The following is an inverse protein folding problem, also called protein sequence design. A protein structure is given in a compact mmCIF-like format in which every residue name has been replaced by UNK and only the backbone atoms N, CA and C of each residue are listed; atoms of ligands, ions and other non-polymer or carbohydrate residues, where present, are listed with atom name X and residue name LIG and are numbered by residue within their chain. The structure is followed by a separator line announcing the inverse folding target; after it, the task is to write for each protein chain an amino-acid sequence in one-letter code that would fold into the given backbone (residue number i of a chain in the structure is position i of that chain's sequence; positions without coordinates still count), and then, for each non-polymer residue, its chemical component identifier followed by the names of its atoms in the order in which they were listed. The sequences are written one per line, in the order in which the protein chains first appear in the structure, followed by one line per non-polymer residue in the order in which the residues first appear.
data_IF_909187018538
#
_entry.id   IF_909187018538
#
_cell.length_a   1.000
_cell.length_b   1.000
_cell.length_c   1.000
_cell.angle_alpha   90.00
_cell.angle_beta   90.00
_cell.angle_gamma   90.00
#
_symmetry.space_group_name_H-M   'P 1'
#
loop_
_entity.id
_entity.type
_entity.pdbx_description
1 polymer ?
#
# COMPACT_ATOMS: atom_id res chain seq x y z
N UNK A 1 -24.21 2.88 31.49
CA UNK A 1 -24.27 2.27 30.42
C UNK A 1 -23.76 2.85 28.50
N UNK A 2 -24.44 4.08 28.51
CA UNK A 2 -24.74 5.21 27.29
C UNK A 2 -23.50 5.37 26.87
N UNK A 3 -23.22 6.10 28.39
CA UNK A 3 -21.64 7.07 28.04
C UNK A 3 -20.47 6.28 27.76
N UNK A 4 -20.46 4.62 28.51
CA UNK A 4 -19.27 3.77 28.46
C UNK A 4 -19.80 3.66 26.76
N UNK A 5 -20.66 3.19 25.81
CA UNK A 5 -20.47 2.93 24.89
C UNK A 5 -20.24 4.02 23.50
N UNK A 6 -20.61 5.15 24.07
CA UNK A 6 -20.44 6.47 23.14
C UNK A 6 -19.04 6.59 23.50
N UNK A 7 -18.00 6.53 24.75
CA UNK A 7 -16.90 6.66 24.61
C UNK A 7 -16.03 5.77 24.02
N UNK A 8 -16.68 4.46 24.19
CA UNK A 8 -15.90 3.07 23.31
C UNK A 8 -15.85 3.67 21.55
N UNK A 9 -17.26 4.42 21.18
CA UNK A 9 -17.14 4.53 19.87
C UNK A 9 -16.16 5.79 19.58
N UNK A 10 -16.01 6.99 20.09
CA UNK A 10 -14.82 7.87 20.05
C UNK A 10 -13.78 7.50 20.20
N UNK A 11 -12.94 6.58 21.08
CA UNK A 11 -11.97 6.20 21.29
C UNK A 11 -11.38 5.13 19.88
N UNK A 12 -12.41 4.24 19.61
CA UNK A 12 -12.53 3.32 18.09
C UNK A 12 -11.92 4.43 16.96
N UNK A 13 -13.14 5.54 16.98
CA UNK A 13 -12.88 6.14 15.77
C UNK A 13 -11.65 7.13 15.59
N UNK A 14 -10.99 7.47 16.99
CA UNK A 14 -9.75 7.92 16.82
C UNK A 14 -8.69 7.29 16.84
N UNK A 15 -8.88 5.98 17.70
CA UNK A 15 -7.43 5.42 17.37
C UNK A 15 -7.40 4.50 15.84
N UNK A 16 -8.61 4.06 15.04
CA UNK A 16 -8.74 4.21 13.88
C UNK A 16 -7.80 5.22 13.10
N UNK A 17 -8.23 6.40 13.02
CA UNK A 17 -7.81 8.10 12.28
C UNK A 17 -6.39 8.01 12.49
N UNK A 18 -6.17 7.76 14.00
CA UNK A 18 -4.67 7.92 14.11
C UNK A 18 -3.80 6.46 13.21
N UNK A 19 -4.01 5.10 13.56
CA UNK A 19 -3.36 4.71 12.94
C UNK A 19 -2.93 4.72 11.21
N UNK A 20 -4.29 4.82 10.32
CA UNK A 20 -4.60 5.38 9.29
C UNK A 20 -3.32 6.19 9.29
N UNK A 21 -3.58 7.46 9.96
CA UNK A 21 -2.06 8.51 9.72
C UNK A 21 -0.75 7.94 9.66
N UNK A 22 -0.45 6.89 10.77
CA UNK A 22 0.60 6.16 11.02
C UNK A 22 0.95 5.49 10.06
N UNK A 23 0.46 4.58 9.36
CA UNK A 23 0.38 3.91 8.08
C UNK A 23 0.83 4.62 6.69
N UNK A 24 -0.06 5.85 6.63
CA UNK A 24 0.08 6.45 5.34
C UNK A 24 1.81 7.02 5.80
N UNK A 25 1.94 7.71 7.15
CA UNK A 25 3.46 8.04 6.96
C UNK A 25 4.17 7.22 6.78
N UNK A 26 4.28 5.86 7.04
CA UNK A 26 5.20 5.16 7.00
C UNK A 26 5.09 5.06 5.34
N UNK A 27 4.07 4.62 4.70
CA UNK A 27 4.11 4.42 3.16
C UNK A 27 4.61 5.45 2.17
N UNK A 28 4.47 6.69 3.06
CA UNK A 28 5.22 8.32 2.55
C UNK A 28 6.65 7.81 2.60
N UNK A 29 7.29 7.53 3.43
CA UNK A 29 8.77 7.30 3.70
C UNK A 29 8.96 5.88 2.96
N UNK A 30 8.37 4.59 2.46
CA UNK A 30 8.71 4.32 1.55
C UNK A 30 8.81 4.74 0.44
N UNK A 31 8.03 5.47 -0.33
CA UNK A 31 7.78 6.46 -1.47
C UNK A 31 8.97 7.42 -1.22
N UNK A 32 9.45 7.97 -0.11
CA UNK A 32 10.46 8.79 -0.58
C UNK A 32 11.97 8.07 -1.05
N UNK A 33 12.13 6.85 -0.12
CA UNK A 33 12.99 6.25 -0.08
C UNK A 33 13.34 5.86 -1.61
N UNK A 34 11.90 5.09 -2.94
CA UNK A 34 11.87 4.59 -3.91
C UNK A 34 12.35 6.00 -4.72
N UNK A 35 12.20 7.16 -4.74
CA UNK A 35 12.19 8.43 -5.38
C UNK A 35 13.57 8.17 -4.97
N UNK A 36 14.25 8.51 -3.86
CA UNK A 36 15.78 8.04 -4.00
C UNK A 36 16.49 7.13 -4.30
N UNK A 37 16.16 6.23 -4.88
CA UNK A 37 16.78 4.79 -5.48
C UNK A 37 16.53 5.31 -6.83
N UNK A 38 15.28 5.77 -7.67
CA UNK A 38 15.46 6.53 -8.68
C UNK A 38 16.51 7.65 -9.24
N UNK A 39 16.75 8.64 -8.31
CA UNK A 39 17.39 9.33 -8.31
C UNK A 39 18.98 8.89 -8.40
N UNK A 40 19.20 8.15 -7.72
CA UNK A 40 20.62 7.73 -7.43
C UNK A 40 21.11 6.66 -9.10
N UNK A 41 19.86 6.34 -9.38
CA UNK A 41 20.29 5.14 -10.72
C UNK A 41 20.00 6.51 -12.03
N UNK A 42 19.45 7.51 -12.00
CA UNK A 42 19.74 8.28 -12.77
C UNK A 42 20.85 9.11 -12.87
N UNK A 43 21.54 9.43 -12.02
CA UNK A 43 22.60 10.54 -11.58
C UNK A 43 23.90 9.62 -11.74
N UNK A 44 23.79 8.10 -10.87
CA UNK A 44 24.70 7.07 -10.86
C UNK A 44 24.80 5.46 -11.94
N UNK A 45 24.34 5.59 -13.23
CA UNK A 45 23.89 4.50 -13.61
C UNK A 45 24.98 2.85 -13.15
N UNK A 46 25.92 3.65 -13.12
CA UNK A 46 27.20 2.60 -13.02
C UNK A 46 27.35 2.00 -11.99
N UNK A 47 26.91 2.62 -10.35
CA UNK A 47 27.16 2.45 -8.99
C UNK A 47 26.12 0.85 -8.47
N UNK A 48 25.38 1.37 -9.18
CA UNK A 48 24.07 0.70 -8.97
C UNK A 48 23.76 -0.77 -9.51
N UNK A 49 24.85 -1.77 -8.54
CA UNK A 49 24.76 -3.51 -9.34
C UNK A 49 23.54 -3.71 -9.33
N UNK A 50 22.46 -3.66 -9.56
CA UNK A 50 21.01 -4.21 -9.61
C UNK A 50 20.63 -3.62 -11.43
N UNK A 51 21.17 -2.51 -11.78
CA UNK A 51 21.06 -2.56 -13.55
C UNK A 51 21.65 -2.82 -14.27
N UNK A 52 23.15 -2.85 -14.01
CA UNK A 52 24.34 -3.59 -14.81
C UNK A 52 23.71 -5.29 -15.44
N UNK A 53 22.62 -5.90 -14.32
CA UNK A 53 22.44 -7.32 -14.68
C UNK A 53 21.28 -7.05 -16.16
N UNK A 54 20.27 -5.35 -16.11
CA UNK A 54 19.02 -6.17 -16.97
C UNK A 54 19.93 -5.21 -18.32
N UNK A 55 21.13 -4.52 -18.44
CA UNK A 55 21.47 -3.78 -19.28
C UNK A 55 21.64 -4.70 -20.22
N UNK A 56 21.61 -5.54 -20.39
CA UNK A 56 21.45 -6.65 -22.05
C UNK A 56 20.26 -7.18 -22.25
N UNK A 57 19.48 -7.05 -21.70
CA UNK A 57 18.10 -7.64 -21.84
C UNK A 57 16.70 -6.47 -21.85
N UNK A 58 16.90 -5.31 -21.36
CA UNK A 58 15.58 -4.42 -21.12
C UNK A 58 16.69 -3.02 -20.57
N UNK A 59 15.68 -2.70 -21.22
CA UNK A 59 15.87 -1.00 -21.99
C UNK A 59 15.81 -0.48 -20.32
N UNK A 60 16.49 0.76 -20.28
CA UNK A 60 17.08 1.36 -18.73
C UNK A 60 15.72 1.79 -18.58
N UNK A 61 15.19 2.83 -19.60
CA UNK A 61 13.76 3.37 -19.84
C UNK A 61 12.28 2.88 -19.00
N UNK A 62 12.16 1.57 -19.46
CA UNK A 62 11.23 0.80 -19.18
C UNK A 62 11.66 0.42 -17.50
N UNK A 63 12.74 0.30 -16.97
CA UNK A 63 12.52 -0.01 -15.65
C UNK A 63 12.41 1.21 -14.80
N UNK A 64 12.76 2.64 -15.09
CA UNK A 64 12.30 3.74 -14.80
C UNK A 64 11.22 4.26 -14.98
N UNK A 65 10.47 4.11 -16.37
CA UNK A 65 9.04 3.64 -16.33
C UNK A 65 8.22 2.91 -14.88
N UNK A 66 8.62 1.59 -15.03
CA UNK A 66 8.03 0.73 -13.69
C UNK A 66 8.40 1.51 -12.28
N UNK A 67 9.58 1.83 -12.09
CA UNK A 67 9.66 2.34 -10.73
C UNK A 67 8.84 3.62 -10.75
N UNK A 68 8.89 4.53 -11.68
CA UNK A 68 7.50 5.93 -11.65
C UNK A 68 5.77 5.15 -11.23
N UNK A 69 5.93 3.54 -11.98
CA UNK A 69 4.51 3.15 -12.05
C UNK A 69 4.46 2.94 -10.60
N UNK A 70 5.48 2.04 -9.90
CA UNK A 70 5.38 1.95 -8.62
C UNK A 70 5.11 3.24 -7.25
N UNK A 71 5.96 4.39 -7.54
CA UNK A 71 5.53 5.44 -7.13
C UNK A 71 4.28 5.78 -7.33
N UNK A 72 3.72 5.47 -8.31
CA UNK A 72 2.18 6.10 -8.56
C UNK A 72 1.11 5.13 -8.02
N UNK A 73 1.63 3.54 -7.83
CA UNK A 73 0.45 2.64 -7.12
C UNK A 73 0.58 3.00 -5.84
N UNK A 74 1.60 3.56 -5.30
CA UNK A 74 1.98 3.94 -3.48
C UNK A 74 1.81 5.07 -3.00
N UNK A 75 1.21 5.86 -3.80
CA UNK A 75 0.40 7.50 -3.67
C UNK A 75 -0.65 7.51 -3.96
N UNK A 76 -1.61 6.30 -4.73
CA UNK A 76 -2.87 5.87 -5.02
C UNK A 76 -3.07 5.10 -3.29
N UNK A 77 -2.67 4.62 -3.07
CA UNK A 77 -2.60 3.60 -2.28
C UNK A 77 -2.91 4.62 -0.79
N UNK A 78 -1.70 5.68 -0.96
CA UNK A 78 -1.93 7.05 0.65
C UNK A 78 -3.01 7.70 0.48
N UNK A 79 -3.56 7.84 -1.07
CA UNK A 79 -4.71 8.77 -1.24
C UNK A 79 -6.13 8.11 -0.70
N UNK A 80 -5.73 6.97 -1.15
CA UNK A 80 -7.22 6.23 -0.32
C UNK A 80 -7.08 5.82 0.80
N UNK A 81 -6.11 5.85 1.64
CA UNK A 81 -6.39 5.85 3.25
C UNK A 81 -6.66 6.99 3.76
N UNK A 82 -6.13 8.22 3.26
CA UNK A 82 -6.84 9.14 4.10
C UNK A 82 -8.02 10.03 3.26
N UNK A 83 -8.60 9.10 2.15
CA UNK A 83 -9.79 10.05 1.72
C UNK A 83 -11.17 9.16 2.23
N UNK A 84 -11.76 9.71 2.41
CA UNK A 84 -13.07 9.26 3.87
C UNK A 84 -14.27 8.77 2.46
N UNK A 85 -14.17 9.43 1.53
CA UNK A 85 -15.35 9.09 0.79
C UNK A 85 -15.35 7.93 -0.40
N UNK A 86 -16.99 7.80 -0.90
CA UNK A 86 -17.11 6.80 -1.87
C UNK A 86 -16.19 6.17 -3.01
N UNK A 87 -15.16 7.35 -3.57
CA UNK A 87 -14.01 6.60 -4.16
C UNK A 87 -12.86 6.21 -3.27
N UNK A 88 -12.72 5.99 -2.04
CA UNK A 88 -11.88 4.99 -1.17
C UNK A 88 -11.68 3.23 -1.87
N UNK A 89 -13.16 3.13 -1.71
CA UNK A 89 -12.81 1.55 -2.64
C UNK A 89 -11.97 1.66 -3.43
N UNK A 90 -12.51 2.39 -4.94
CA UNK A 90 -12.19 2.11 -5.90
C UNK A 90 -10.43 2.88 -6.29
N UNK A 91 -10.02 3.81 -5.42
CA UNK A 91 -8.73 4.04 -5.35
C UNK A 91 -7.65 2.52 -4.74
N UNK A 92 -8.63 1.62 -3.66
CA UNK A 92 -7.60 0.31 -2.94
C UNK A 92 -7.71 -0.48 -3.67
N UNK A 93 -8.87 -0.80 -5.00
CA UNK A 93 -8.70 -1.73 -5.59
C UNK A 93 -7.51 -1.61 -7.20
N UNK A 94 -7.65 -0.20 -7.64
CA UNK A 94 -6.87 0.53 -8.62
C UNK A 94 -5.34 0.21 -8.32
N UNK A 95 -4.88 0.70 -6.85
CA UNK A 95 -3.82 0.42 -6.38
C UNK A 95 -3.46 -1.03 -6.38
N UNK A 96 -4.25 -2.05 -5.75
CA UNK A 96 -3.90 -3.49 -5.74
C UNK A 96 -3.92 -3.80 -7.47
N UNK A 97 -4.70 -3.84 -8.15
CA UNK A 97 -4.88 -4.23 -9.48
C UNK A 97 -3.40 -3.68 -10.51
N UNK A 98 -2.98 -2.55 -9.81
CA UNK A 98 -1.57 -1.97 -10.53
C UNK A 98 -0.31 -2.86 -10.01
N UNK A 99 -0.52 -2.84 -8.63
CA UNK A 99 0.45 -3.61 -7.95
C UNK A 99 0.71 -5.03 -8.35
N UNK A 100 -0.40 -5.84 -8.92
CA UNK A 100 -0.16 -7.27 -9.35
C UNK A 100 0.00 -7.00 -10.53
N UNK A 101 -0.03 -6.08 -11.86
CA UNK A 101 0.44 -6.54 -12.74
C UNK A 101 1.61 -5.66 -12.67
N UNK A 102 2.65 -4.87 -12.09
CA UNK A 102 3.81 -4.47 -11.71
C UNK A 102 4.41 -5.50 -11.26
N UNK A 103 4.15 -6.53 -10.42
CA UNK A 103 4.48 -7.93 -9.83
C UNK A 103 4.84 -8.57 -10.55
N UNK A 104 3.72 -8.93 -11.61
CA UNK A 104 3.69 -10.04 -12.61
C UNK A 104 4.99 -9.00 -14.08
N UNK A 105 4.91 -8.27 -14.11
CA UNK A 105 5.75 -7.69 -15.17
C UNK A 105 7.18 -8.05 -14.68
N UNK A 106 7.54 -7.57 -13.24
CA UNK A 106 9.00 -7.73 -12.76
C UNK A 106 9.42 -9.47 -12.46
N UNK A 107 8.31 -10.10 -12.31
CA UNK A 107 8.40 -11.92 -11.90
C UNK A 107 8.76 -12.24 -13.55
N UNK A 108 8.00 -12.09 -14.36
CA UNK A 108 8.20 -12.22 -15.76
C UNK A 108 9.92 -11.92 -16.19
N UNK A 109 10.14 -10.68 -15.81
CA UNK A 109 11.52 -10.59 -16.46
C UNK A 109 12.52 -10.92 -15.51
N UNK A 110 12.60 -11.46 -14.24
CA UNK A 110 13.02 -12.08 -13.10
C UNK A 110 13.31 -13.73 -13.78
N UNK A 111 11.97 -14.23 -14.21
CA UNK A 111 12.13 -15.55 -14.95
C UNK A 111 13.23 -15.69 -16.17
N UNK A 112 13.17 -14.11 -17.41
CA UNK A 112 13.79 -14.23 -18.61
C UNK A 112 15.50 -14.34 -18.18
N UNK A 113 15.66 -13.56 -16.77
CA UNK A 113 17.24 -13.88 -16.60
C UNK A 113 17.56 -15.60 -16.23
N UNK A 114 18.89 -15.48 -17.11
CA UNK A 114 19.66 -16.72 -17.09
C UNK A 114 20.28 -16.96 -15.22
N UNK A 115 20.30 -16.31 -14.52
CA UNK A 115 20.96 -16.33 -13.13
C UNK A 115 19.85 -15.43 -11.99
N UNK A 116 18.96 -16.69 -11.21
CA UNK A 116 18.01 -16.25 -10.32
C UNK A 116 18.78 -15.48 -9.09
N UNK A 117 18.54 -14.39 -8.67
CA UNK A 117 19.34 -13.55 -7.36
C UNK A 117 17.84 -12.72 -6.77
N UNK A 118 18.54 -13.73 -5.51
CA UNK A 118 17.29 -13.14 -4.54
C UNK A 118 17.37 -11.27 -3.97
N UNK A 119 18.67 -10.93 -4.69
CA UNK A 119 18.55 -9.19 -4.04
C UNK A 119 17.55 -8.58 -4.57
N UNK A 120 16.99 -9.15 -5.86
CA UNK A 120 16.24 -8.65 -6.74
C UNK A 120 14.63 -8.60 -6.56
N UNK A 121 14.64 -9.60 -5.48
CA UNK A 121 12.96 -10.21 -5.37
C UNK A 121 12.24 -9.28 -4.43
N UNK A 122 12.96 -8.06 -4.07
CA UNK A 122 12.47 -6.95 -3.15
C UNK A 122 11.61 -6.19 -4.31
N UNK A 123 11.76 -5.81 -5.84
CA UNK A 123 11.46 -5.46 -6.80
C UNK A 123 9.66 -5.64 -7.03
N UNK A 124 9.40 -6.73 -7.19
CA UNK A 124 8.30 -7.23 -7.10
C UNK A 124 7.15 -6.94 -5.54
N UNK A 125 7.87 -7.46 -4.57
CA UNK A 125 7.50 -7.40 -3.32
C UNK A 125 7.24 -6.68 -2.88
N UNK A 126 8.00 -5.19 -2.38
CA UNK A 126 7.67 -3.98 -2.21
C UNK A 126 5.95 -3.90 -2.42
N UNK A 127 6.06 -2.85 -3.88
CA UNK A 127 4.83 -2.79 -4.38
C UNK A 127 3.32 -3.29 -4.09
N UNK A 128 3.83 -4.78 -3.89
CA UNK A 128 2.80 -5.75 -3.78
C UNK A 128 2.31 -5.91 -2.26
N UNK A 129 3.35 -5.74 -1.35
CA UNK A 129 3.42 -5.69 0.03
C UNK A 129 2.63 -4.83 0.82
N UNK A 130 3.00 -3.33 0.51
CA UNK A 130 2.54 -2.30 0.57
C UNK A 130 0.88 -2.21 0.14
N UNK A 131 0.32 -2.60 -1.55
CA UNK A 131 -1.23 -2.80 -1.28
C UNK A 131 -1.37 -3.74 -0.72
N UNK A 132 -1.25 -4.89 -0.14
CA UNK A 132 -1.84 -5.66 0.48
C UNK A 132 -2.14 -5.44 2.21
N UNK A 133 -0.57 -4.82 2.41
CA UNK A 133 -1.06 -3.96 3.69
C UNK A 133 -2.04 -3.12 3.77
N UNK A 134 -2.55 -2.29 2.68
CA UNK A 134 -3.56 -1.26 2.53
C UNK A 134 -4.53 -1.74 3.00
N UNK A 135 -5.02 -2.78 2.01
CA UNK A 135 -6.19 -3.57 1.92
C UNK A 135 -6.46 -4.14 2.91
N UNK A 136 -5.52 -4.64 3.85
CA UNK A 136 -5.51 -5.49 5.42
C UNK A 136 -6.44 -4.43 6.47
N UNK A 137 -5.42 -3.33 6.16
CA UNK A 137 -5.64 -2.39 7.04
C UNK A 137 -7.36 -1.81 6.68
N UNK A 138 -7.60 -1.48 5.54
CA UNK A 138 -9.03 -0.80 5.29
C UNK A 138 -9.88 -1.80 5.95
N UNK A 139 -9.68 -3.00 5.38
CA UNK A 139 -10.57 -4.55 6.04
C UNK A 139 -10.44 -4.53 7.82
N UNK A 140 -9.72 -4.53 8.20
CA UNK A 140 -9.55 -4.41 9.93
C UNK A 140 -10.55 -3.09 10.34
N UNK A 141 -10.48 -1.81 9.64
CA UNK A 141 -11.10 -0.81 10.04
C UNK A 141 -12.35 -1.38 9.66
N UNK A 142 -12.83 -1.79 8.67
CA UNK A 142 -14.39 -2.14 8.15
C UNK A 142 -14.88 -2.68 9.49
N UNK A 143 -14.13 -3.91 9.79
CA UNK A 143 -15.11 -5.14 10.55
C UNK A 143 -15.27 -4.04 11.95
N UNK A 144 -13.50 -3.79 12.56
CA UNK A 144 -13.68 -2.83 13.86
C UNK A 144 -15.30 -2.34 13.57
N UNK A 145 -15.68 -1.13 12.86
CA UNK A 145 -16.76 -0.57 12.82
C UNK A 145 -18.05 -1.30 12.73
N UNK A 146 -18.65 -2.46 11.86
CA UNK A 146 -19.39 -2.61 12.25
C UNK A 146 -19.35 -3.47 13.35
N UNK A 147 -18.67 -4.50 14.02
CA UNK A 147 -18.60 -4.47 15.95
C UNK A 147 -19.21 -3.34 16.00
N UNK A 148 -18.80 -2.21 16.67
CA UNK A 148 -19.11 -0.94 16.88
C UNK A 148 -20.82 -0.57 16.76
N UNK A 149 -21.31 -0.71 15.59
CA UNK A 149 -22.45 -0.97 14.44
C UNK A 149 -23.01 -1.95 15.48
N UNK A 150 -23.03 -3.03 15.98
CA UNK A 150 -23.82 -3.84 16.49
C UNK A 150 -23.88 -4.00 17.64
N UNK A 151 -22.76 -3.72 18.45
CA UNK A 151 -22.75 -3.11 19.97
C UNK A 151 -23.94 -2.16 20.17
N UNK A 152 -24.01 -1.00 19.14
CA UNK A 152 -25.16 -0.01 19.63
C UNK A 152 -26.31 -0.80 18.71
N UNK A 153 -26.50 -1.47 18.05
CA UNK A 153 -27.64 -1.72 17.68
C UNK A 153 -28.31 -2.89 18.81
N UNK A 154 -27.80 -3.58 19.70
CA UNK A 154 -27.99 -4.28 21.22
C UNK A 154 -28.24 -3.28 22.12
N UNK A 155 -27.69 -2.37 22.26
CA UNK A 155 -27.86 -1.80 23.46
C UNK A 155 -29.65 -0.72 22.85
N UNK A 156 -29.70 -0.53 22.06
CA UNK A 156 -30.89 0.36 21.24
C UNK A 156 -32.20 -0.76 21.50
N UNK A 157 -31.85 -2.19 20.76
CA UNK A 157 -32.96 -3.16 21.07
C UNK A 157 -33.32 -3.68 22.57
N UNK A 158 -32.32 -3.69 23.56
CA UNK A 158 -32.35 -3.68 24.82
C UNK A 158 -32.95 -2.44 25.64
N UNK A 159 -32.92 -1.46 25.09
CA UNK A 159 -33.44 -0.43 25.43
C UNK A 159 -35.04 -0.20 24.91
N UNK A 160 -35.24 -0.60 23.91
CA UNK A 160 -36.68 -0.81 23.41
C UNK A 160 -37.66 -1.60 23.78
N UNK A 161 -37.12 -3.42 25.31
CA UNK A 161 -37.78 -3.86 25.75
C UNK A 161 -38.10 -3.49 27.14
#
# INVERSE_FOLDING_TARGET
QEELVRSLVRSQAQQSRFWRRVFAGLLCCFVAFLIFSIHRQTTMPWELRYHAYFMGEVESWIVIAADWAAVLVCSMAIAGLLHSSQSRRRFLWFSCFSGVLLAVFWLYNMLRLPKFRWEVIWLPFGPLSAAVLCLYVDTLFNESSEEVKKLQSYMYAYKAR
#
